data_IF_516216034580
#
_entry.id   IF_516216034580
#
_cell.length_a   1.000
_cell.length_b   1.000
_cell.length_c   1.000
_cell.angle_alpha   90.00
_cell.angle_beta   90.00
_cell.angle_gamma   90.00
#
_symmetry.space_group_name_H-M   'P 1'
#
loop_
_entity.id
_entity.type
_entity.pdbx_description
1 polymer ?
#
# COMPACT_ATOMS: atom_id res chain seq x y z
N UNK A 1 1.11 -8.55 -30.03
CA UNK A 1 1.54 -6.85 -30.77
C UNK A 1 1.70 -6.34 -29.77
N UNK A 2 1.94 -5.39 -28.86
CA UNK A 2 1.30 -4.56 -28.18
C UNK A 2 1.11 -2.82 -28.41
N UNK A 3 0.26 -2.17 -28.40
CA UNK A 3 0.57 -0.81 -28.83
C UNK A 3 1.50 0.14 -28.55
N UNK A 4 2.56 0.96 -28.32
CA UNK A 4 3.66 1.65 -28.45
C UNK A 4 2.72 2.86 -27.83
N UNK A 5 2.76 3.38 -26.30
CA UNK A 5 2.17 4.25 -26.07
C UNK A 5 3.74 4.96 -25.66
N UNK A 6 4.53 5.89 -26.49
CA UNK A 6 5.97 6.15 -25.78
C UNK A 6 6.78 5.64 -24.98
N UNK A 7 6.98 6.04 -23.61
CA UNK A 7 8.23 4.86 -22.75
C UNK A 7 7.65 3.42 -22.43
N UNK A 8 6.41 3.34 -22.51
CA UNK A 8 5.02 2.61 -21.83
C UNK A 8 4.82 1.49 -23.26
N UNK A 9 3.97 0.56 -22.63
CA UNK A 9 3.70 -0.53 -24.04
C UNK A 9 2.21 -0.54 -23.68
N UNK A 10 0.98 -0.42 -23.91
CA UNK A 10 -0.28 -0.69 -23.57
C UNK A 10 -0.57 -2.18 -24.05
N UNK A 11 -0.84 -2.52 -22.74
CA UNK A 11 -1.72 -4.41 -22.45
C UNK A 11 -2.43 -4.47 -22.29
N UNK A 12 -3.63 -4.92 -22.91
CA UNK A 12 -5.12 -5.14 -22.37
C UNK A 12 -5.03 -6.58 -22.10
N UNK A 13 -5.63 -6.72 -21.13
CA UNK A 13 -5.93 -8.53 -20.50
C UNK A 13 -6.54 -8.74 -21.76
N UNK A 14 -6.61 -10.30 -21.87
CA UNK A 14 -7.49 -11.25 -22.44
C UNK A 14 -6.84 -10.63 -23.86
N UNK A 15 -6.44 -9.62 -24.22
CA UNK A 15 -5.92 -9.78 -26.10
C UNK A 15 -4.83 -9.91 -26.29
N UNK A 16 -3.42 -9.49 -25.18
CA UNK A 16 -2.42 -8.73 -25.55
C UNK A 16 -1.72 -10.08 -24.57
N UNK A 17 -2.35 -10.53 -23.36
CA UNK A 17 -1.99 -11.85 -22.74
C UNK A 17 -3.07 -12.08 -22.20
N UNK A 18 -2.70 -13.72 -21.86
CA UNK A 18 -3.75 -14.61 -21.18
C UNK A 18 -4.28 -14.24 -19.83
N UNK A 19 -4.99 -13.86 -19.18
CA UNK A 19 -5.37 -14.06 -17.52
C UNK A 19 -5.29 -15.26 -17.07
N UNK A 20 -4.31 -15.76 -16.25
CA UNK A 20 -4.30 -16.98 -15.68
C UNK A 20 -4.99 -16.78 -13.75
N UNK A 21 -5.71 -18.17 -14.01
CA UNK A 21 -6.58 -18.36 -12.29
C UNK A 21 -5.46 -17.67 -11.20
N UNK A 22 -4.23 -18.49 -11.53
CA UNK A 22 -3.06 -17.95 -10.24
C UNK A 22 -3.18 -16.51 -9.99
N UNK A 23 -3.06 -15.36 -11.49
CA UNK A 23 -3.06 -13.80 -11.33
C UNK A 23 -4.21 -13.31 -10.74
N UNK A 24 -5.12 -14.04 -11.30
CA UNK A 24 -6.69 -13.48 -10.65
C UNK A 24 -7.14 -13.71 -9.27
N UNK A 25 -7.00 -14.91 -8.92
CA UNK A 25 -6.37 -15.06 -6.92
C UNK A 25 -5.34 -14.21 -6.70
N UNK A 26 -4.10 -13.81 -7.22
CA UNK A 26 -3.61 -12.91 -6.57
C UNK A 26 -4.22 -11.45 -6.63
N UNK A 27 -4.58 -10.94 -7.63
CA UNK A 27 -5.24 -9.60 -7.48
C UNK A 27 -6.44 -9.58 -6.90
N UNK A 28 -6.97 -10.88 -6.45
CA UNK A 28 -8.56 -10.98 -5.66
C UNK A 28 -7.58 -10.38 -4.22
N UNK A 29 -6.66 -11.49 -3.61
CA UNK A 29 -6.01 -11.07 -2.19
C UNK A 29 -5.68 -9.09 -2.29
N UNK A 30 -5.01 -9.03 -3.21
CA UNK A 30 -4.12 -7.74 -3.07
C UNK A 30 -5.67 -6.83 -2.75
N UNK A 31 -6.37 -7.18 -3.61
CA UNK A 31 -7.92 -6.29 -3.20
C UNK A 31 -8.62 -6.19 -2.01
N UNK A 32 -8.53 -7.32 -1.33
CA UNK A 32 -8.64 -7.81 -0.06
C UNK A 32 -8.15 -6.86 0.71
N UNK A 33 -6.82 -7.02 0.64
CA UNK A 33 -5.85 -6.55 1.63
C UNK A 33 -5.77 -4.70 1.25
N UNK A 34 -6.18 -4.23 0.36
CA UNK A 34 -6.27 -2.63 0.31
C UNK A 34 -7.67 -2.35 0.98
N UNK A 35 -8.89 -3.07 1.09
CA UNK A 35 -9.78 -2.73 1.99
C UNK A 35 -8.91 -2.74 3.35
N UNK A 36 -7.95 -3.55 3.77
CA UNK A 36 -7.33 -3.41 5.23
C UNK A 36 -6.72 -1.65 5.67
N UNK A 37 -6.85 -0.63 4.87
CA UNK A 37 -6.40 0.30 4.53
C UNK A 37 -7.59 1.35 5.00
N UNK A 38 -8.91 1.18 4.78
CA UNK A 38 -9.63 1.81 4.82
C UNK A 38 -10.18 2.39 6.86
N UNK A 39 -10.18 1.55 7.80
CA UNK A 39 -9.65 1.74 9.50
C UNK A 39 -8.38 2.31 9.36
N UNK A 40 -7.02 2.28 8.65
CA UNK A 40 -6.24 2.89 8.80
C UNK A 40 -5.88 4.48 8.32
N UNK A 41 -6.93 4.67 7.67
CA UNK A 41 -7.31 6.30 6.91
C UNK A 41 -8.75 6.55 7.84
N UNK A 42 -9.54 5.93 8.49
CA UNK A 42 -10.57 6.77 9.39
C UNK A 42 -9.91 6.73 11.16
N UNK A 43 -9.26 5.68 11.65
CA UNK A 43 -9.36 5.83 12.66
C UNK A 43 -7.36 6.45 13.24
N UNK A 44 -6.67 6.77 12.14
CA UNK A 44 -5.50 7.68 11.85
C UNK A 44 -5.36 8.91 11.49
N UNK A 45 -6.49 9.07 10.42
CA UNK A 45 -6.55 10.37 9.71
C UNK A 45 -8.10 11.12 10.61
N UNK A 46 -8.54 10.36 10.05
CA UNK A 46 -9.82 10.99 10.56
C UNK A 46 -10.60 10.93 9.29
N UNK A 47 -10.44 10.08 8.52
CA UNK A 47 -11.00 10.76 7.32
C UNK A 47 -12.40 10.20 7.63
N UNK A 48 -13.73 10.94 6.63
CA UNK A 48 -15.02 10.37 6.91
C UNK A 48 -14.46 8.90 6.06
N UNK A 49 -15.80 7.52 6.19
CA UNK A 49 -15.56 6.06 5.98
C UNK A 49 -15.62 6.16 4.10
N UNK A 50 -16.42 7.02 3.79
CA UNK A 50 -16.90 7.61 2.10
C UNK A 50 -15.70 8.15 0.95
N UNK A 51 -15.12 8.86 2.07
CA UNK A 51 -13.64 9.42 1.52
C UNK A 51 -12.62 7.91 1.79
N UNK A 52 -12.15 7.86 2.85
CA UNK A 52 -11.82 6.67 2.89
C UNK A 52 -11.77 5.93 1.53
N UNK A 53 -13.07 4.85 1.38
CA UNK A 53 -13.43 3.86 0.52
C UNK A 53 -12.50 4.66 -0.68
N UNK A 54 -13.04 5.81 -0.86
CA UNK A 54 -12.96 6.16 -2.46
C UNK A 54 -11.30 6.28 -2.84
N UNK A 55 -10.93 6.77 -1.65
CA UNK A 55 -8.74 6.42 -1.46
C UNK A 55 -8.74 4.98 -1.97
N UNK A 56 -9.00 4.11 -1.79
CA UNK A 56 -9.00 2.76 -1.67
C UNK A 56 -9.29 2.00 -3.13
N UNK A 57 -10.53 2.53 -3.38
CA UNK A 57 -11.16 2.64 -5.14
C UNK A 57 -9.98 3.00 -6.08
N UNK A 58 -9.60 4.27 -5.51
CA UNK A 58 -7.93 4.85 -6.33
C UNK A 58 -6.99 3.99 -6.64
N UNK A 59 -6.71 3.96 -5.03
CA UNK A 59 -5.53 2.61 -5.08
C UNK A 59 -5.51 1.46 -5.52
N UNK A 60 -6.60 0.58 -5.94
CA UNK A 60 -6.68 -0.44 -6.57
C UNK A 60 -6.50 -0.09 -8.14
N UNK A 61 -7.62 0.99 -8.36
CA UNK A 61 -7.76 1.03 -9.52
C UNK A 61 -6.14 1.44 -10.32
N UNK A 62 -5.26 2.28 -9.72
CA UNK A 62 -3.61 2.60 -9.27
C UNK A 62 -3.04 1.34 -9.85
N UNK A 63 -3.24 0.06 -9.24
CA UNK A 63 -2.37 -1.34 -9.02
C UNK A 63 -2.79 -1.96 -10.24
N UNK A 64 -3.78 -1.46 -11.47
CA UNK A 64 -4.18 -1.93 -12.51
C UNK A 64 -3.03 -1.50 -13.40
N UNK A 65 -3.00 0.25 -13.22
CA UNK A 65 -1.83 0.86 -14.27
C UNK A 65 -0.83 -0.09 -14.71
N UNK A 66 -0.03 -0.42 -13.87
CA UNK A 66 1.50 -1.02 -14.33
C UNK A 66 1.26 -1.86 -14.87
N UNK A 67 -0.10 -3.02 -14.81
CA UNK A 67 0.15 -4.27 -16.06
C UNK A 67 -0.17 -3.81 -17.09
N UNK A 68 -0.96 -2.54 -17.52
CA UNK A 68 -1.35 -1.86 -18.77
C UNK A 68 -0.71 -1.53 -19.32
N UNK A 69 0.31 -0.28 -18.23
CA UNK A 69 1.44 0.42 -19.31
C UNK A 69 2.55 -0.58 -19.46
N UNK A 70 2.52 -1.84 -19.03
CA UNK A 70 3.91 -2.28 -18.83
C UNK A 70 5.18 -2.38 -18.13
N UNK A 71 4.69 -1.07 -17.10
CA UNK A 71 5.59 -0.72 -16.08
C UNK A 71 5.74 -1.26 -15.11
N UNK A 72 6.94 -1.89 -14.68
CA UNK A 72 7.58 -2.82 -13.45
C UNK A 72 7.30 -2.55 -12.35
N UNK A 73 6.97 -0.91 -12.04
CA UNK A 73 6.57 -0.32 -10.62
C UNK A 73 5.50 -1.04 -10.30
N UNK A 74 5.18 -1.19 -9.16
CA UNK A 74 3.60 -1.18 -8.75
C UNK A 74 3.52 -0.09 -7.81
N UNK A 75 2.02 0.70 -8.36
CA UNK A 75 2.56 1.85 -7.14
C UNK A 75 1.55 1.09 -6.11
N UNK A 76 1.73 1.79 -4.79
CA UNK A 76 1.03 1.17 -3.79
C UNK A 76 1.70 1.31 -2.39
N UNK A 77 1.36 0.67 -1.32
CA UNK A 77 2.09 1.32 0.39
C UNK A 77 3.29 0.85 0.19
N UNK A 78 4.26 1.70 0.82
CA UNK A 78 5.29 1.71 1.45
C UNK A 78 5.08 0.90 2.71
N UNK A 79 4.82 -0.47 2.74
CA UNK A 79 4.63 -1.10 3.61
C UNK A 79 5.81 -1.03 5.29
N UNK A 80 7.26 -1.48 5.22
CA UNK A 80 8.05 -0.66 5.93
C UNK A 80 8.15 0.50 6.52
N UNK A 81 7.26 1.46 5.81
CA UNK A 81 7.79 3.12 6.60
C UNK A 81 6.32 3.22 6.87
N UNK A 82 4.79 2.33 7.38
CA UNK A 82 3.97 2.47 8.13
C UNK A 82 4.02 2.83 9.48
N UNK A 83 5.37 2.26 10.43
CA UNK A 83 5.41 3.14 11.78
C UNK A 83 6.35 4.21 11.82
N UNK A 84 6.98 4.64 11.11
CA UNK A 84 7.19 5.95 10.91
C UNK A 84 6.65 6.71 10.53
N UNK A 85 5.78 6.55 9.22
CA UNK A 85 4.22 7.20 9.17
C UNK A 85 3.82 8.21 10.38
N UNK A 86 3.10 6.78 11.03
CA UNK A 86 2.40 6.76 12.05
C UNK A 86 2.89 7.68 13.35
N UNK A 87 4.14 7.17 13.42
CA UNK A 87 4.82 7.97 14.55
C UNK A 87 4.97 9.61 14.28
N UNK A 88 5.21 10.12 13.38
CA UNK A 88 5.58 11.22 12.58
C UNK A 88 3.93 11.99 12.59
N UNK A 89 2.84 11.47 12.46
CA UNK A 89 1.40 11.90 12.06
C UNK A 89 0.80 11.92 13.70
N UNK A 90 1.13 11.12 14.51
CA UNK A 90 0.98 11.34 16.26
C UNK A 90 1.36 12.35 16.66
N UNK A 91 2.35 13.06 16.33
CA UNK A 91 2.43 14.77 16.74
C UNK A 91 1.72 15.24 16.12
N UNK A 92 0.41 15.35 15.28
CA UNK A 92 -0.77 16.28 14.70
C UNK A 92 -1.61 16.05 15.23
N UNK A 93 -2.78 17.01 15.88
CA UNK A 93 -4.24 16.51 16.07
C UNK A 93 -4.89 15.69 14.96
N UNK A 94 -5.71 14.83 15.16
CA UNK A 94 -6.54 13.88 13.99
C UNK A 94 -7.67 15.33 13.23
N UNK A 95 -7.39 14.90 12.12
CA UNK A 95 -8.66 15.88 11.16
C UNK A 95 -7.77 16.53 10.51
N UNK A 96 -7.77 17.58 9.76
CA UNK A 96 -7.04 18.51 8.75
C UNK A 96 -5.62 18.62 9.04
N UNK A 97 -5.45 19.01 9.92
CA UNK A 97 -3.82 19.21 10.10
C UNK A 97 -3.08 17.81 9.92
N UNK A 98 -3.70 16.26 10.73
CA UNK A 98 -3.03 15.19 10.30
C UNK A 98 -3.01 14.86 8.75
N UNK A 99 -3.96 15.01 7.79
CA UNK A 99 -4.20 15.09 6.81
C UNK A 99 -3.27 15.94 5.72
N UNK A 100 -2.75 17.37 6.26
CA UNK A 100 -2.13 18.06 5.45
C UNK A 100 -0.54 17.74 5.43
N UNK A 101 -0.08 16.92 7.10
CA UNK A 101 0.99 16.63 7.34
C UNK A 101 1.22 15.26 6.76
N UNK A 102 0.50 14.80 6.32
CA UNK A 102 0.46 13.10 5.36
C UNK A 102 0.76 13.69 4.14
N UNK A 103 -0.05 14.63 3.25
CA UNK A 103 0.13 15.06 2.17
C UNK A 103 1.52 15.85 2.15
N UNK A 104 2.16 16.24 3.01
CA UNK A 104 3.32 17.18 2.93
C UNK A 104 4.36 16.01 3.01
N UNK A 105 4.28 14.66 3.47
CA UNK A 105 5.23 13.56 3.77
C UNK A 105 5.44 12.73 2.57
N UNK A 106 4.04 12.80 1.86
CA UNK A 106 3.86 12.09 0.68
C UNK A 106 4.66 12.70 -0.33
N UNK A 107 4.32 14.11 -0.47
CA UNK A 107 4.95 15.42 -1.47
C UNK A 107 6.47 14.94 -1.24
N UNK A 108 6.89 15.50 0.06
CA UNK A 108 8.54 15.00 0.06
C UNK A 108 8.88 13.89 -0.42
N UNK A 109 8.44 12.62 0.37
CA UNK A 109 8.86 11.47 -0.73
C UNK A 109 8.99 11.23 -2.08
N UNK A 110 8.05 11.95 -3.12
CA UNK A 110 8.01 12.14 -4.25
C UNK A 110 9.01 12.54 -4.70
N UNK A 111 8.98 13.70 -4.14
CA UNK A 111 10.22 14.69 -4.76
C UNK A 111 11.18 13.69 -4.85
N UNK A 112 11.99 13.13 -3.45
CA UNK A 112 12.93 12.63 -3.24
C UNK A 112 13.11 11.51 -4.07
N UNK A 113 11.82 10.90 -4.26
CA UNK A 113 12.31 9.71 -5.99
C UNK A 113 12.33 10.09 -7.14
N UNK A 114 11.79 11.22 -7.15
CA UNK A 114 12.08 12.03 -8.72
C UNK A 114 13.86 12.60 -8.82
N UNK A 115 14.18 13.31 -7.32
CA UNK A 115 15.06 13.73 -7.41
C UNK A 115 16.36 12.50 -7.75
N UNK A 116 16.09 11.17 -7.21
CA UNK A 116 16.68 9.83 -7.24
C UNK A 116 16.88 9.70 -8.72
N UNK A 117 15.56 9.73 -8.83
CA UNK A 117 15.14 8.63 -10.45
C UNK A 117 16.18 10.00 -11.51
N UNK A 118 16.17 10.93 -11.85
CA UNK A 118 16.42 11.97 -12.46
C UNK A 118 18.40 11.91 -12.21
N UNK A 119 18.77 11.90 -11.18
CA UNK A 119 19.94 11.86 -10.52
C UNK A 119 20.79 10.33 -10.90
N UNK A 120 20.16 9.38 -11.23
CA UNK A 120 20.48 8.30 -11.37
C UNK A 120 21.06 7.83 -10.06
N UNK A 121 20.50 8.37 -9.24
CA UNK A 121 21.23 8.28 -7.80
C UNK A 121 20.79 7.06 -7.27
N UNK A 122 19.66 6.56 -7.17
CA UNK A 122 18.62 5.13 -7.05
C UNK A 122 19.62 3.81 -7.49
N UNK A 123 20.25 3.51 -8.38
CA UNK A 123 20.75 2.56 -9.26
C UNK A 123 22.35 2.21 -7.96
N UNK A 124 22.90 3.44 -7.87
CA UNK A 124 24.03 3.54 -7.19
C UNK A 124 23.61 3.26 -5.36
N UNK A 125 22.52 3.53 -4.79
CA UNK A 125 21.97 2.94 -3.43
C UNK A 125 21.84 1.55 -3.63
N UNK A 126 20.89 1.38 -4.50
CA UNK A 126 20.44 0.07 -4.54
C UNK A 126 21.46 -1.00 -4.69
N UNK A 127 22.19 -0.58 -5.48
CA UNK A 127 23.87 -1.26 -5.78
C UNK A 127 24.33 -1.37 -4.52
N UNK A 128 24.44 -0.26 -3.75
CA UNK A 128 25.52 0.16 -2.38
C UNK A 128 25.22 -0.67 -1.29
N UNK A 129 23.81 -0.94 -1.22
CA UNK A 129 23.03 -2.04 -0.04
C UNK A 129 23.38 -3.45 0.33
N UNK A 130 23.91 -3.65 1.10
CA UNK A 130 24.21 -4.99 0.67
C UNK A 130 22.81 -6.42 0.75
N UNK A 131 22.47 -7.07 0.67
CA UNK A 131 21.69 -8.07 0.59
C UNK A 131 20.97 -8.03 1.74
N UNK A 132 21.64 -8.60 2.34
CA UNK A 132 21.71 -9.11 3.67
C UNK A 132 20.57 -7.96 4.37
N UNK A 133 21.08 -6.42 4.41
CA UNK A 133 20.22 -5.69 4.73
C UNK A 133 18.67 -5.61 3.61
N UNK A 134 18.46 -6.01 2.63
CA UNK A 134 17.54 -6.03 2.39
C UNK A 134 16.54 -6.44 2.19
N UNK A 135 17.25 -7.83 2.56
CA UNK A 135 16.01 -8.95 3.09
C UNK A 135 15.66 -8.90 4.28
N UNK A 136 16.54 -8.55 5.44
CA UNK A 136 16.39 -8.24 6.89
C UNK A 136 15.34 -6.79 6.86
N UNK A 137 15.08 -6.24 5.77
CA UNK A 137 13.94 -4.99 6.02
C UNK A 137 12.60 -5.76 5.33
N UNK A 138 12.60 -6.62 4.39
CA UNK A 138 11.78 -7.41 3.98
C UNK A 138 11.01 -8.52 4.88
N UNK A 139 12.18 -8.88 5.85
CA UNK A 139 11.30 -10.36 7.18
C UNK A 139 10.82 -9.26 7.84
N UNK A 140 11.17 -7.80 8.65
CA UNK A 140 11.29 -7.19 9.68
C UNK A 140 9.84 -6.30 9.46
N UNK A 141 9.51 -6.26 8.47
CA UNK A 141 8.11 -5.11 8.01
C UNK A 141 6.99 -6.25 8.12
N UNK A 142 6.83 -7.72 8.05
CA UNK A 142 5.32 -8.40 8.00
C UNK A 142 5.58 -8.88 9.55
N UNK A 143 6.85 -8.74 9.70
CA UNK A 143 7.03 -9.28 11.44
C UNK A 143 5.87 -8.18 12.67
N UNK A 144 6.73 -6.74 11.95
CA UNK A 144 6.13 -5.93 12.62
C UNK A 144 4.49 -5.49 12.52
N UNK A 145 4.09 -6.25 11.16
CA UNK A 145 2.60 -5.99 11.30
C UNK A 145 1.57 -6.80 12.02
N UNK A 146 2.43 -8.21 12.17
CA UNK A 146 1.78 -9.21 13.00
C UNK A 146 2.14 -9.31 14.38
N UNK A 147 3.24 -8.77 14.66
CA UNK A 147 3.26 -8.15 16.32
C UNK A 147 1.87 -7.37 16.54
N UNK A 148 2.24 -5.84 15.71
CA UNK A 148 0.98 -5.00 15.53
C UNK A 148 -0.37 -5.70 15.97
N UNK A 149 -0.62 -6.81 15.06
CA UNK A 149 -1.78 -7.23 15.25
C UNK A 149 -2.06 -8.46 16.31
N UNK A 150 -1.35 -8.72 16.67
CA UNK A 150 -1.47 -10.16 17.84
C UNK A 150 -1.39 -9.49 19.16
N UNK A 151 -0.72 -8.09 19.16
CA UNK A 151 -1.00 -7.64 20.48
C UNK A 151 -2.24 -7.28 21.16
N UNK A 152 -2.33 -7.78 22.57
CA UNK A 152 -3.52 -7.19 23.41
C UNK A 152 -4.57 -5.88 22.93
N UNK A 153 -5.33 -6.01 22.77
CA UNK A 153 -6.37 -4.64 22.12
C UNK A 153 -6.16 -4.14 20.51
N UNK A 154 -5.75 -5.23 20.26
CA UNK A 154 -5.90 -4.81 18.07
C UNK A 154 -7.34 -5.82 17.99
N UNK A 155 -7.27 -4.74 16.87
CA UNK A 155 -8.66 -5.69 15.69
C UNK A 155 -8.82 -7.10 15.95
N UNK A 156 -7.54 -7.96 15.50
CA UNK A 156 -7.68 -9.39 15.38
C UNK A 156 -7.89 -10.06 17.03
N UNK A 157 -7.84 -9.42 17.95
CA UNK A 157 -7.80 -10.00 19.36
C UNK A 157 -9.25 -9.32 19.93
N UNK A 158 -10.14 -8.46 19.54
CA UNK A 158 -11.56 -7.65 20.06
C UNK A 158 -12.27 -7.39 19.09
N UNK A 159 -11.95 -8.02 17.47
CA UNK A 159 -13.09 -8.46 16.79
C UNK A 159 -14.11 -9.46 17.27
N UNK A 160 -15.65 -8.85 17.19
CA UNK A 160 -16.29 -9.43 17.08
C UNK A 160 -16.63 -10.98 16.34
N UNK A 161 -16.59 -11.93 17.10
CA UNK A 161 -16.70 -13.12 16.35
C UNK A 161 -18.41 -13.45 16.13
N UNK A 162 -18.72 -13.72 14.87
CA UNK A 162 -19.95 -13.97 14.60
C UNK A 162 -20.35 -15.29 14.64
N UNK A 163 -21.16 -15.90 15.69
CA UNK A 163 -21.72 -17.47 15.60
C UNK A 163 -22.14 -17.72 14.36
N UNK A 164 -22.30 -18.82 14.04
CA UNK A 164 -23.39 -19.67 13.49
C UNK A 164 -24.70 -19.24 13.57
N UNK A 165 -25.25 -19.11 14.50
CA UNK A 165 -26.54 -18.45 14.90
C UNK A 165 -26.53 -16.65 14.97
N UNK A 166 -25.65 -15.74 14.20
CA UNK A 166 -25.72 -14.72 14.18
C UNK A 166 -25.53 -13.85 15.47
N UNK A 167 -25.41 -14.70 16.83
CA UNK A 167 -25.69 -14.07 18.12
C UNK A 167 -23.61 -13.38 17.85
N UNK A 168 -23.03 -11.95 18.31
CA UNK A 168 -21.96 -11.23 18.60
C UNK A 168 -20.88 -12.17 19.97
N UNK A 169 -20.40 -12.41 19.91
CA UNK A 169 -19.65 -12.64 21.15
C UNK A 169 -18.07 -11.48 21.45
N UNK A 170 -18.67 -10.83 22.35
CA UNK A 170 -17.75 -9.93 22.77
C UNK A 170 -16.19 -10.64 23.55
#
# INVERSE_FOLDING_TARGET
PYIPLGPFQWRIPGIHYRVEYVEFFQGLILGATALSSIPYLTDNLGLPYELAWSCVIIEVFMYMLHGWLGDPVVPGWITPTLPFTLAYLNGFEKGPDRIQAMIALQLLVAFVFIFMGITKLADKFVNGVPNSIKGGILIAAPITVLQGQLSDGRQLMTAPVATLDGTLLH
#
